data_IF_658625864926
#
_entry.id   IF_658625864926
#
_cell.length_a   1.000
_cell.length_b   1.000
_cell.length_c   1.000
_cell.angle_alpha   90.00
_cell.angle_beta   90.00
_cell.angle_gamma   90.00
#
_symmetry.space_group_name_H-M   'P 1'
#
loop_
_entity.id
_entity.type
_entity.pdbx_description
1 polymer ?
#
# COMPACT_ATOMS: atom_id res chain seq x y z
N UNK A 1 -45.37 36.78 -16.41
CA UNK A 1 -44.23 35.20 -17.11
C UNK A 1 -42.95 35.86 -16.36
N UNK A 2 -42.64 35.03 -15.64
CA UNK A 2 -41.20 34.46 -14.88
C UNK A 2 -40.13 34.24 -15.91
N UNK A 3 -39.59 35.13 -16.91
CA UNK A 3 -38.81 34.47 -18.08
C UNK A 3 -37.55 34.03 -17.64
N UNK A 4 -37.05 34.11 -16.33
CA UNK A 4 -35.62 33.30 -15.64
C UNK A 4 -36.05 31.74 -14.60
N UNK A 5 -37.49 31.28 -15.64
CA UNK A 5 -37.77 30.09 -14.92
C UNK A 5 -37.39 28.84 -16.74
N UNK A 6 -37.08 29.51 -17.43
CA UNK A 6 -37.21 29.33 -18.74
C UNK A 6 -35.44 29.33 -18.76
N UNK A 7 -34.40 29.77 -17.89
CA UNK A 7 -32.78 29.86 -18.54
C UNK A 7 -32.18 28.23 -17.27
N UNK A 8 -31.63 27.72 -18.14
CA UNK A 8 -30.72 26.48 -17.93
C UNK A 8 -29.86 26.01 -17.90
N UNK A 9 -28.56 26.15 -17.01
CA UNK A 9 -27.47 26.04 -17.75
C UNK A 9 -26.55 26.91 -17.75
N UNK A 10 -25.56 27.37 -18.98
CA UNK A 10 -24.79 27.97 -19.49
C UNK A 10 -25.43 29.24 -19.18
N UNK A 11 -26.83 28.71 -20.12
CA UNK A 11 -27.87 30.67 -20.23
C UNK A 11 -28.06 31.28 -18.83
N UNK A 12 -28.14 30.32 -17.62
CA UNK A 12 -28.29 31.03 -16.59
C UNK A 12 -27.13 31.65 -15.94
N UNK A 13 -25.70 31.27 -16.15
CA UNK A 13 -24.62 31.71 -16.23
C UNK A 13 -24.41 32.94 -16.94
N UNK A 14 -24.64 33.19 -17.58
CA UNK A 14 -24.38 34.32 -18.96
C UNK A 14 -25.31 35.50 -18.32
N UNK A 15 -27.08 34.98 -18.10
CA UNK A 15 -27.79 36.25 -17.30
C UNK A 15 -27.61 36.92 -16.36
N UNK A 16 -26.83 35.97 -15.40
CA UNK A 16 -26.30 36.22 -13.66
C UNK A 16 -24.94 37.24 -13.89
N UNK A 17 -24.19 36.98 -15.09
CA UNK A 17 -23.15 37.92 -15.34
C UNK A 17 -23.66 38.92 -15.97
N UNK A 18 -24.49 38.95 -16.79
CA UNK A 18 -25.09 40.43 -17.21
C UNK A 18 -25.76 41.46 -16.49
N UNK A 19 -26.18 40.58 -15.31
CA UNK A 19 -26.93 41.09 -14.21
C UNK A 19 -25.81 41.78 -13.39
N UNK A 20 -24.64 40.97 -12.95
CA UNK A 20 -23.68 41.51 -12.16
C UNK A 20 -22.95 42.96 -13.06
N UNK A 21 -23.01 42.63 -14.13
CA UNK A 21 -22.32 43.34 -15.30
C UNK A 21 -23.24 45.46 -15.23
N UNK A 22 -24.60 45.19 -14.87
CA UNK A 22 -25.66 46.05 -14.68
C UNK A 22 -25.30 46.65 -13.14
N UNK A 23 -25.22 45.55 -12.41
CA UNK A 23 -25.19 46.61 -10.84
C UNK A 23 -23.83 47.07 -11.11
N UNK A 24 -22.59 46.91 -11.53
CA UNK A 24 -21.37 47.98 -11.38
C UNK A 24 -21.39 48.80 -12.22
N UNK A 25 -22.19 49.09 -13.55
CA UNK A 25 -22.34 50.19 -14.64
C UNK A 25 -24.10 49.96 -15.12
N UNK A 26 -24.83 50.43 -14.89
CA UNK A 26 -26.16 50.02 -15.25
C UNK A 26 -26.22 50.71 -17.27
N UNK A 27 -25.05 51.34 -17.49
CA UNK A 27 -25.12 51.75 -19.38
C UNK A 27 -24.20 49.82 -19.56
N UNK A 28 -24.05 49.05 -19.03
CA UNK A 28 -23.28 48.11 -19.72
C UNK A 28 -24.47 46.96 -20.39
N UNK A 29 -25.62 47.35 -19.88
CA UNK A 29 -25.89 46.57 -20.97
C UNK A 29 -27.32 47.54 -21.89
N UNK A 30 -28.08 46.90 -22.92
CA UNK A 30 -28.85 47.64 -23.69
C UNK A 30 -29.81 48.34 -22.71
N UNK A 31 -31.09 49.04 -23.23
CA UNK A 31 -32.09 49.71 -22.65
C UNK A 31 -33.18 48.77 -22.15
N UNK A 32 -33.24 47.52 -22.80
CA UNK A 32 -34.68 46.78 -23.11
C UNK A 32 -34.29 45.63 -21.30
N UNK A 33 -32.84 45.35 -21.26
CA UNK A 33 -31.97 44.12 -20.09
C UNK A 33 -32.41 45.49 -19.04
N UNK A 34 -31.41 46.61 -19.03
CA UNK A 34 -31.26 47.92 -17.83
C UNK A 34 -33.04 47.69 -17.01
N UNK A 35 -34.21 47.81 -18.01
CA UNK A 35 -35.10 48.08 -17.70
C UNK A 35 -36.42 47.03 -16.87
N UNK A 36 -35.59 45.54 -17.48
CA UNK A 36 -35.97 44.59 -16.78
C UNK A 36 -35.05 44.56 -15.33
N UNK A 37 -34.14 44.69 -15.46
CA UNK A 37 -32.80 44.14 -14.23
C UNK A 37 -33.12 45.49 -13.08
N UNK A 38 -33.77 46.54 -13.65
CA UNK A 38 -34.14 47.51 -12.24
C UNK A 38 -35.34 46.94 -11.93
N UNK A 39 -36.53 45.91 -12.15
CA UNK A 39 -37.50 45.60 -11.35
C UNK A 39 -37.32 43.60 -11.00
N UNK A 40 -36.00 43.15 -11.53
CA UNK A 40 -35.78 41.95 -11.00
C UNK A 40 -34.88 42.00 -10.24
N UNK A 41 -34.73 41.12 -8.91
CA UNK A 41 -33.38 40.83 -8.16
C UNK A 41 -33.18 39.39 -7.97
N UNK A 42 -32.35 38.67 -8.52
CA UNK A 42 -32.27 36.81 -8.40
C UNK A 42 -32.97 36.58 -7.14
N UNK A 43 -33.62 35.69 -7.51
CA UNK A 43 -33.97 35.00 -5.89
C UNK A 43 -32.47 34.31 -5.63
N UNK A 44 -32.59 35.03 -3.92
CA UNK A 44 -31.49 34.81 -3.13
C UNK A 44 -30.96 33.52 -3.37
N UNK A 45 -30.53 32.53 -3.83
CA UNK A 45 -29.89 31.23 -3.92
C UNK A 45 -28.72 31.70 -3.48
N UNK A 46 -28.40 31.18 -2.25
CA UNK A 46 -27.12 30.81 -1.60
C UNK A 46 -26.11 30.62 -2.50
N UNK A 47 -25.50 31.70 -3.91
CA UNK A 47 -24.76 31.47 -5.25
C UNK A 47 -23.45 31.86 -3.97
N UNK A 48 -23.08 31.07 -3.61
CA UNK A 48 -21.59 30.95 -2.76
C UNK A 48 -20.68 31.65 -3.62
N UNK A 49 -20.59 33.25 -3.31
CA UNK A 49 -19.57 34.19 -3.22
C UNK A 49 -18.69 33.37 -2.35
N UNK A 50 -17.76 32.22 -2.62
CA UNK A 50 -16.57 31.50 -2.11
C UNK A 50 -15.12 32.94 -2.43
N UNK A 51 -15.02 33.66 -1.13
CA UNK A 51 -14.16 34.64 -1.60
C UNK A 51 -12.80 33.97 -2.55
N UNK A 52 -12.57 35.16 -2.89
CA UNK A 52 -10.85 34.31 -4.10
C UNK A 52 -10.23 33.45 -3.21
N UNK A 53 -10.27 33.99 -1.67
CA UNK A 53 -9.03 33.52 -0.67
C UNK A 53 -9.88 32.02 -0.34
N UNK A 54 -10.73 31.36 -0.01
CA UNK A 54 -11.53 30.37 0.14
C UNK A 54 -11.50 29.71 -1.17
N UNK A 55 -11.06 30.12 -2.28
CA UNK A 55 -10.80 29.39 -3.79
C UNK A 55 -9.40 28.73 -3.54
N UNK A 56 -8.64 29.91 -3.13
CA UNK A 56 -7.67 29.69 -2.90
C UNK A 56 -6.64 28.14 -2.25
N UNK A 57 -7.47 28.25 -0.92
CA UNK A 57 -7.36 27.54 0.23
C UNK A 57 -7.91 25.50 0.08
N UNK A 58 -9.20 25.85 -0.61
CA UNK A 58 -9.45 24.52 -1.95
C UNK A 58 -8.32 24.19 -2.10
N UNK A 59 -8.06 24.92 -2.91
CA UNK A 59 -7.30 24.16 -3.86
C UNK A 59 -5.62 23.89 -3.40
N UNK A 60 -5.11 24.43 -2.18
CA UNK A 60 -4.40 23.90 -1.27
C UNK A 60 -4.08 22.84 -0.63
N UNK A 61 -5.94 22.78 -0.06
CA UNK A 61 -6.29 21.43 0.71
C UNK A 61 -6.18 20.29 -0.09
N UNK A 62 -6.44 20.27 -1.56
CA UNK A 62 -6.81 19.05 -2.58
C UNK A 62 -5.38 19.30 -3.14
N UNK A 63 -4.25 19.86 -3.31
CA UNK A 63 -3.10 19.65 -3.62
C UNK A 63 -2.11 19.02 -2.65
N UNK A 64 -2.19 19.85 -1.19
CA UNK A 64 -1.69 18.12 0.29
C UNK A 64 -2.16 17.29 0.18
N UNK A 65 -3.10 17.29 0.02
CA UNK A 65 -4.13 15.39 -0.31
C UNK A 65 -3.54 14.34 -1.53
N UNK A 66 -3.52 15.42 -2.57
CA UNK A 66 -2.32 14.98 -3.62
C UNK A 66 -0.82 14.29 -3.43
N UNK A 67 -0.63 15.31 -3.19
CA UNK A 67 1.26 15.36 -2.18
C UNK A 67 1.02 14.44 -1.37
N UNK A 68 0.22 14.44 -0.07
CA UNK A 68 0.33 12.79 0.29
C UNK A 68 0.31 11.42 -0.24
N UNK A 69 -0.57 11.37 -0.99
CA UNK A 69 -0.97 10.31 -2.14
C UNK A 69 0.82 9.92 -3.06
N UNK A 70 1.22 10.74 -3.59
CA UNK A 70 2.65 10.75 -4.27
C UNK A 70 3.40 10.79 -3.23
N UNK A 71 3.84 10.84 -2.07
CA UNK A 71 5.33 11.72 -1.89
C UNK A 71 4.86 11.06 -0.27
N UNK A 72 3.86 10.74 0.35
CA UNK A 72 3.83 10.46 1.73
C UNK A 72 4.47 9.34 2.06
N UNK A 73 5.15 8.36 1.37
CA UNK A 73 5.80 7.38 1.54
C UNK A 73 7.50 7.73 2.11
N UNK A 74 8.02 9.05 1.12
CA UNK A 74 9.52 10.09 1.65
C UNK A 74 9.21 9.90 3.33
N UNK A 75 8.05 9.95 4.03
CA UNK A 75 7.62 10.51 5.10
C UNK A 75 7.74 9.16 5.93
N UNK A 76 7.50 8.05 5.73
CA UNK A 76 7.28 6.64 6.15
C UNK A 76 8.16 6.46 6.98
N UNK A 77 8.05 5.90 8.22
CA UNK A 77 9.24 5.70 9.26
C UNK A 77 9.16 4.03 8.85
N UNK A 78 10.21 3.84 7.76
CA UNK A 78 10.20 2.79 7.36
C UNK A 78 11.62 2.44 7.73
N UNK A 79 12.31 2.84 8.39
CA UNK A 79 14.11 2.04 9.42
C UNK A 79 13.75 1.53 11.05
N UNK A 80 13.42 0.29 11.02
CA UNK A 80 13.48 -0.19 12.40
C UNK A 80 14.81 0.40 13.16
N UNK A 81 15.85 0.63 13.00
CA UNK A 81 16.38 1.49 13.91
C UNK A 81 16.93 2.54 14.11
N UNK A 82 15.51 3.65 13.39
CA UNK A 82 15.31 4.88 14.19
C UNK A 82 15.63 5.91 13.78
N UNK A 83 16.25 5.73 12.26
CA UNK A 83 16.52 6.93 11.32
C UNK A 83 15.21 7.72 11.01
N UNK A 84 15.66 8.96 11.02
CA UNK A 84 14.66 9.51 10.77
C UNK A 84 14.28 9.86 8.90
N UNK A 85 12.87 9.58 8.58
CA UNK A 85 12.47 9.74 7.19
C UNK A 85 13.15 11.06 5.95
N UNK A 86 13.63 10.99 5.20
CA UNK A 86 14.11 12.19 4.42
C UNK A 86 13.08 12.85 4.48
N UNK A 87 12.00 12.74 4.45
CA UNK A 87 10.85 13.96 4.24
C UNK A 87 10.80 14.25 2.93
N UNK A 88 9.80 15.10 2.72
CA UNK A 88 9.44 16.34 1.54
C UNK A 88 8.65 17.34 1.61
N UNK A 89 9.62 18.78 1.19
CA UNK A 89 8.58 19.80 1.75
C UNK A 89 6.87 20.05 1.19
N UNK A 90 6.39 19.23 0.17
CA UNK A 90 5.35 19.09 -0.40
C UNK A 90 4.44 18.84 0.50
N UNK A 91 4.52 17.66 1.56
CA UNK A 91 3.97 17.66 2.64
C UNK A 91 3.87 18.18 3.19
N UNK A 92 4.26 19.81 3.79
CA UNK A 92 3.81 20.87 4.47
C UNK A 92 2.59 21.61 4.08
N UNK A 93 1.48 21.78 5.03
CA UNK A 93 0.57 22.68 4.61
C UNK A 93 0.75 23.99 4.16
N UNK A 94 1.95 24.45 4.40
CA UNK A 94 2.39 25.91 4.07
C UNK A 94 3.13 25.76 3.02
N UNK A 95 3.53 24.79 2.68
CA UNK A 95 3.90 24.37 0.84
C UNK A 95 2.91 25.11 -0.05
N UNK A 96 1.47 24.21 0.49
CA UNK A 96 0.23 24.82 -0.46
C UNK A 96 -0.19 26.23 -0.35
N UNK A 97 0.12 26.75 0.64
CA UNK A 97 -0.66 28.01 1.32
C UNK A 97 -1.67 28.29 2.16
N UNK A 98 -1.77 27.35 2.77
CA UNK A 98 -3.03 26.53 3.54
C UNK A 98 -2.30 26.45 5.08
N UNK A 99 -3.10 26.75 5.90
CA UNK A 99 -2.96 26.38 7.56
C UNK A 99 -3.59 24.97 7.75
N UNK A 100 -3.55 24.88 9.26
CA UNK A 100 -4.42 23.66 9.57
C UNK A 100 -5.15 24.30 10.01
N UNK A 101 -5.64 25.46 10.23
CA UNK A 101 -6.93 26.05 10.71
C UNK A 101 -7.47 26.56 9.57
N UNK A 102 -6.84 26.42 7.93
CA UNK A 102 -8.04 26.86 7.06
C UNK A 102 -8.39 25.38 6.96
N UNK A 103 -7.59 24.41 6.77
CA UNK A 103 -8.13 22.85 6.91
C UNK A 103 -8.76 22.25 7.96
N UNK A 104 -9.08 23.03 8.96
CA UNK A 104 -10.22 22.57 9.88
C UNK A 104 -11.70 23.47 9.50
N UNK A 105 -11.83 24.35 9.14
CA UNK A 105 -13.22 25.28 8.10
C UNK A 105 -13.23 24.39 7.00
N UNK A 106 -12.67 23.79 6.13
CA UNK A 106 -12.91 23.13 5.06
C UNK A 106 -13.58 21.79 5.35
N UNK A 107 -14.82 21.64 4.60
CA UNK A 107 -15.50 20.15 4.77
C UNK A 107 -14.82 19.07 4.23
N UNK A 108 -14.82 17.73 5.03
CA UNK A 108 -14.22 16.89 4.22
C UNK A 108 -14.52 16.60 2.77
N UNK A 109 -15.75 16.29 2.10
CA UNK A 109 -15.89 16.18 1.05
C UNK A 109 -15.47 16.68 -0.09
N UNK A 110 -14.34 17.64 0.45
CA UNK A 110 -13.37 18.38 -0.83
C UNK A 110 -12.40 17.72 -0.95
N UNK A 111 -12.18 16.63 -0.19
CA UNK A 111 -11.51 15.42 -0.58
C UNK A 111 -11.69 14.25 -0.53
N UNK A 112 -12.06 13.56 -1.68
CA UNK A 112 -12.39 12.36 -2.62
C UNK A 112 -11.50 11.31 -1.86
N UNK A 113 -11.88 10.10 -0.61
CA UNK A 113 -11.39 9.33 -0.24
C UNK A 113 -12.07 8.33 0.60
N UNK A 114 -11.77 7.04 0.67
CA UNK A 114 -12.44 6.19 1.68
C UNK A 114 -11.58 6.74 2.93
N UNK A 115 -11.00 7.13 2.99
CA UNK A 115 -9.77 7.63 4.60
C UNK A 115 -11.11 8.51 5.08
N UNK A 116 -11.93 9.50 4.21
CA UNK A 116 -12.76 10.27 4.40
C UNK A 116 -14.10 9.68 5.21
N UNK A 117 -14.56 8.30 5.60
CA UNK A 117 -15.59 7.92 5.89
C UNK A 117 -15.72 8.15 7.41
N UNK A 118 -16.40 8.94 7.46
CA UNK A 118 -17.07 9.82 9.11
C UNK A 118 -16.04 10.96 9.69
N UNK A 119 -15.12 11.79 8.55
CA UNK A 119 -14.41 12.80 9.19
C UNK A 119 -15.49 14.16 8.39
N UNK A 120 -15.54 14.91 9.30
CA UNK A 120 -16.14 16.27 9.18
C UNK A 120 -15.52 17.47 8.64
N UNK A 121 -14.21 17.54 8.78
CA UNK A 121 -13.26 18.36 8.06
C UNK A 121 -11.98 17.63 6.94
N UNK A 122 -11.58 18.65 6.53
CA UNK A 122 -10.37 18.27 5.85
C UNK A 122 -9.27 18.29 6.51
N UNK A 123 -9.38 18.65 7.68
CA UNK A 123 -8.15 18.29 8.50
C UNK A 123 -8.02 17.04 8.90
N UNK A 124 -9.45 16.27 9.44
CA UNK A 124 -9.64 15.01 9.34
C UNK A 124 -9.00 14.02 8.70
N UNK A 125 -9.82 14.33 7.58
CA UNK A 125 -9.20 13.83 6.31
C UNK A 125 -7.60 13.83 5.94
N UNK A 126 -6.80 14.82 5.70
CA UNK A 126 -5.52 14.68 6.01
C UNK A 126 -4.27 14.19 6.82
N UNK A 127 -5.11 14.41 8.39
CA UNK A 127 -4.24 13.34 9.10
C UNK A 127 -4.92 11.79 8.81
N UNK A 128 -5.91 11.20 8.77
CA UNK A 128 -6.22 9.88 8.09
C UNK A 128 -5.30 9.57 6.86
N UNK A 129 -4.88 10.19 5.62
CA UNK A 129 -3.87 10.45 4.67
C UNK A 129 -3.13 9.99 5.62
N UNK A 130 -1.88 11.09 6.06
CA UNK A 130 -0.83 10.95 7.00
C UNK A 130 -0.82 9.66 7.61
N UNK A 131 -1.90 8.82 8.33
CA UNK A 131 -1.56 7.30 9.05
C UNK A 131 -1.83 6.26 8.18
N UNK A 132 -2.10 7.00 6.95
CA UNK A 132 -2.01 5.59 5.68
C UNK A 132 -0.71 5.72 4.96
N UNK A 133 -0.05 6.45 4.77
CA UNK A 133 0.72 6.90 3.55
C UNK A 133 1.99 7.30 4.26
N UNK A 134 2.22 7.79 5.45
CA UNK A 134 3.63 8.20 6.09
C UNK A 134 3.80 7.66 7.64
N UNK A 135 3.23 6.05 8.15
CA UNK A 135 3.41 5.42 8.66
C UNK A 135 4.58 4.53 8.60
N UNK A 136 4.21 3.29 9.16
CA UNK A 136 5.26 2.20 8.70
C UNK A 136 5.14 1.21 7.67
N UNK A 137 4.56 1.92 6.17
CA UNK A 137 4.69 1.35 5.46
C UNK A 137 4.37 2.70 4.24
N UNK A 138 5.37 2.26 3.58
CA UNK A 138 5.21 3.40 2.44
C UNK A 138 4.88 3.22 0.65
N UNK A 139 3.65 3.45 0.81
CA UNK A 139 2.96 3.44 -0.50
C UNK A 139 3.82 4.58 -2.06
N UNK A 140 4.50 4.11 -3.05
CA UNK A 140 4.84 4.37 -4.31
C UNK A 140 4.02 3.18 -5.06
N UNK A 141 3.14 3.85 -5.87
CA UNK A 141 2.22 3.71 -6.27
C UNK A 141 2.05 4.71 -8.15
N UNK A 142 2.27 6.25 -7.49
CA UNK A 142 1.77 7.34 -8.03
C UNK A 142 2.28 7.14 -9.91
N UNK A 143 3.62 6.23 -9.97
CA UNK A 143 4.41 6.19 -11.40
C UNK A 143 3.77 5.21 -12.05
N UNK A 144 2.69 4.51 -11.45
CA UNK A 144 2.45 3.67 -12.68
C UNK A 144 0.96 4.31 -13.82
N UNK A 145 0.99 3.71 -15.03
CA UNK A 145 0.46 4.63 -15.67
C UNK A 145 -0.74 4.15 -15.90
N UNK A 146 -1.50 2.77 -15.61
CA UNK A 146 -3.07 2.35 -15.89
C UNK A 146 -3.49 2.88 -14.52
N UNK A 147 -4.42 3.88 -14.88
CA UNK A 147 -5.82 4.91 -14.01
C UNK A 147 -6.20 3.96 -13.04
N UNK A 148 -6.97 2.66 -13.73
CA UNK A 148 -7.46 1.52 -12.52
C UNK A 148 -6.78 0.62 -11.20
N UNK A 149 -5.63 0.36 -11.91
CA UNK A 149 -4.44 0.13 -11.18
C UNK A 149 -4.22 1.18 -9.93
N UNK A 150 -3.81 2.39 -10.77
CA UNK A 150 -3.57 3.28 -9.22
C UNK A 150 -5.10 3.42 -8.65
N UNK A 151 -6.42 3.56 -9.09
CA UNK A 151 -7.06 3.80 -8.03
C UNK A 151 -7.73 2.37 -7.27
N UNK A 152 -7.63 1.20 -7.81
CA UNK A 152 -7.18 0.17 -6.78
C UNK A 152 -6.36 0.22 -6.05
N UNK A 153 -5.35 0.45 -5.73
CA UNK A 153 -4.45 0.76 -4.69
C UNK A 153 -4.72 1.85 -4.07
N UNK A 154 -4.86 3.16 -4.23
CA UNK A 154 -5.38 4.05 -3.55
C UNK A 154 -6.99 3.80 -2.67
N UNK A 155 -7.74 2.80 -3.54
CA UNK A 155 -8.89 2.65 -2.35
C UNK A 155 -8.81 1.53 -1.97
N UNK A 156 -7.73 0.67 -1.74
CA UNK A 156 -7.26 -0.10 -1.00
C UNK A 156 -6.39 -0.12 0.46
N UNK A 157 -5.41 0.97 -0.07
CA UNK A 157 -4.53 1.91 0.80
C UNK A 157 -5.66 2.33 1.83
N UNK A 158 -6.47 3.56 1.31
CA UNK A 158 -7.42 4.52 2.04
C UNK A 158 -8.53 3.96 2.73
N UNK A 159 -8.76 2.43 2.52
CA UNK A 159 -10.17 1.73 3.31
C UNK A 159 -9.61 0.87 3.89
N UNK A 160 -8.31 0.63 3.87
CA UNK A 160 -7.98 -0.14 5.16
C UNK A 160 -8.09 -1.80 5.18
N UNK A 161 -8.12 -1.64 4.01
CA UNK A 161 -9.07 -3.12 3.68
C UNK A 161 -8.22 -4.36 4.24
N UNK A 162 -6.68 -4.79 3.99
CA UNK A 162 -5.93 -5.20 4.45
C UNK A 162 -5.27 -5.23 6.40
N UNK A 163 -5.75 -4.35 6.82
CA UNK A 163 -5.33 -3.70 8.51
C UNK A 163 -6.28 -4.45 9.21
N UNK A 164 -5.91 -4.46 10.70
CA UNK A 164 -6.44 -4.62 11.65
C UNK A 164 -7.43 -3.30 11.78
N UNK A 165 -9.17 -3.21 12.01
CA UNK A 165 -10.03 -4.83 12.58
C UNK A 165 -10.64 -5.02 11.19
N UNK A 166 -10.19 -4.84 9.85
CA UNK A 166 -11.11 -5.81 8.43
C UNK A 166 -10.61 -6.83 8.26
N UNK A 167 -8.71 -6.79 8.62
CA UNK A 167 -8.21 -8.24 8.35
C UNK A 167 -6.91 -8.41 9.88
N UNK A 168 -8.18 -9.30 10.66
CA UNK A 168 -7.59 -9.08 11.99
C UNK A 168 -6.38 -10.26 11.94
N UNK A 169 -5.32 -9.58 12.68
CA UNK A 169 -3.86 -10.38 13.09
C UNK A 169 -3.97 -11.47 14.20
N UNK A 170 -3.53 -12.44 14.03
CA UNK A 170 -3.55 -13.41 15.35
C UNK A 170 -1.98 -12.87 15.99
N UNK A 171 -1.96 -12.14 17.16
CA UNK A 171 -0.83 -11.84 17.73
C UNK A 171 0.27 -12.12 18.38
N UNK A 172 -0.65 -13.93 19.03
CA UNK A 172 0.07 -14.82 19.56
C UNK A 172 0.56 -15.58 18.26
N UNK A 173 -0.27 -16.33 17.48
CA UNK A 173 0.24 -16.94 16.24
C UNK A 173 1.69 -16.14 15.13
N UNK A 174 1.35 -15.16 15.24
CA UNK A 174 2.58 -14.20 14.67
C UNK A 174 3.99 -13.96 15.95
N UNK A 175 3.38 -14.20 17.42
CA UNK A 175 4.48 -14.29 17.99
C UNK A 175 5.43 -15.83 18.25
N UNK A 176 4.64 -16.44 18.33
CA UNK A 176 4.93 -18.09 17.65
C UNK A 176 5.75 -18.21 17.11
N UNK A 177 5.46 -17.89 15.63
CA UNK A 177 6.26 -17.87 14.36
C UNK A 177 7.78 -16.99 14.78
N UNK A 178 7.47 -15.97 14.83
CA UNK A 178 8.80 -15.43 15.34
C UNK A 178 9.98 -16.10 16.07
N UNK A 179 9.26 -16.32 17.33
CA UNK A 179 9.76 -17.58 18.24
C UNK A 179 10.65 -18.17 17.55
N UNK A 180 10.05 -19.26 16.73
CA UNK A 180 10.54 -20.14 16.12
C UNK A 180 11.76 -19.48 15.15
N UNK A 181 11.58 -18.86 14.25
CA UNK A 181 12.58 -17.84 13.40
C UNK A 181 13.44 -18.11 14.32
N UNK A 182 13.73 -17.28 15.13
CA UNK A 182 14.44 -16.40 16.21
C UNK A 182 15.52 -17.61 16.98
N UNK A 183 14.30 -19.01 17.93
CA UNK A 183 15.17 -19.79 18.49
C UNK A 183 16.14 -20.43 17.48
N UNK A 184 15.50 -20.80 16.24
CA UNK A 184 16.36 -21.38 14.68
C UNK A 184 17.89 -20.90 14.63
N UNK A 185 17.86 -20.00 14.38
CA UNK A 185 18.93 -18.76 14.31
C UNK A 185 19.98 -18.68 16.00
N UNK A 186 19.20 -18.72 16.93
CA UNK A 186 20.53 -18.85 18.21
C UNK A 186 20.71 -20.33 18.38
N UNK A 187 20.16 -21.01 17.96
CA UNK A 187 20.51 -22.48 18.28
C UNK A 187 21.75 -22.87 17.34
N UNK A 188 21.24 -22.32 15.68
CA UNK A 188 22.54 -22.83 14.75
C UNK A 188 23.46 -21.95 14.91
N UNK A 189 23.53 -20.85 15.72
CA UNK A 189 24.60 -20.09 15.90
C UNK A 189 25.66 -20.78 17.39
N UNK A 190 24.71 -20.78 18.27
CA UNK A 190 25.46 -21.84 19.74
C UNK A 190 25.75 -23.20 19.12
N UNK A 191 25.49 -23.93 18.16
CA UNK A 191 25.98 -25.77 18.53
C UNK A 191 26.53 -25.53 17.43
N UNK A 192 27.01 -24.76 16.02
CA UNK A 192 27.65 -24.30 14.89
C UNK A 192 28.65 -23.37 14.72
N UNK A 193 29.45 -22.83 15.70
CA UNK A 193 29.48 -21.35 15.94
C UNK A 193 31.04 -21.29 14.56
N UNK A 194 31.61 -20.70 13.87
CA UNK A 194 32.27 -20.39 12.23
C UNK A 194 31.44 -20.88 11.27
N UNK A 195 30.27 -21.76 11.51
CA UNK A 195 29.81 -22.14 9.89
C UNK A 195 28.91 -20.65 9.35
N UNK A 196 28.81 -20.45 8.24
CA UNK A 196 28.19 -19.75 7.37
C UNK A 196 27.12 -20.48 7.24
N UNK A 197 26.09 -19.43 7.88
CA UNK A 197 25.02 -19.43 7.65
C UNK A 197 23.71 -18.52 6.94
N UNK A 198 24.23 -17.43 7.02
CA UNK A 198 23.76 -16.84 6.44
C UNK A 198 22.12 -16.37 6.92
N UNK A 199 22.40 -15.84 7.86
CA UNK A 199 21.65 -15.31 8.94
C UNK A 199 20.51 -14.60 8.57
N UNK A 200 19.29 -15.12 9.15
CA UNK A 200 18.07 -13.69 9.27
C UNK A 200 17.89 -12.77 9.92
N UNK A 201 18.59 -12.84 10.84
CA UNK A 201 18.39 -11.92 12.11
C UNK A 201 18.08 -10.64 11.05
N UNK A 202 17.08 -10.10 12.35
CA UNK A 202 16.52 -8.45 11.83
C UNK A 202 15.72 -8.49 10.24
N UNK A 203 15.48 -9.74 10.38
CA UNK A 203 14.35 -9.83 8.69
C UNK A 203 13.44 -10.91 8.89
N UNK A 204 13.45 -11.20 10.16
CA UNK A 204 12.43 -12.06 11.11
C UNK A 204 10.92 -12.35 10.31
N UNK A 205 10.46 -11.01 10.77
CA UNK A 205 9.33 -11.02 9.38
C UNK A 205 9.22 -11.96 7.96
N UNK A 206 10.14 -11.82 7.42
CA UNK A 206 9.67 -12.54 5.88
C UNK A 206 9.17 -13.79 6.00
N UNK A 207 9.56 -15.01 7.21
CA UNK A 207 9.04 -16.09 7.26
C UNK A 207 7.29 -16.02 7.26
N UNK A 208 6.84 -14.91 8.17
CA UNK A 208 5.14 -14.58 8.55
C UNK A 208 4.73 -13.86 7.21
N UNK A 209 5.63 -13.11 6.46
CA UNK A 209 4.72 -12.45 5.23
C UNK A 209 5.09 -13.87 4.07
N UNK A 210 5.87 -14.44 3.81
CA UNK A 210 5.40 -15.79 3.17
C UNK A 210 4.82 -16.75 3.82
N UNK A 211 4.35 -16.49 4.79
CA UNK A 211 3.21 -17.38 5.54
C UNK A 211 2.05 -16.72 4.78
N UNK A 212 1.64 -15.71 4.70
CA UNK A 212 0.71 -14.98 4.10
C UNK A 212 0.46 -15.22 2.96
N UNK A 213 1.65 -15.01 2.17
CA UNK A 213 1.10 -14.75 0.43
C UNK A 213 0.91 -16.22 0.45
N UNK A 214 1.32 -17.30 0.99
CA UNK A 214 1.21 -18.67 0.87
C UNK A 214 -0.19 -19.01 0.53
N UNK A 215 -0.63 -18.45 1.95
CA UNK A 215 -2.23 -18.82 2.48
C UNK A 215 -3.31 -18.03 1.67
N UNK A 216 -2.93 -16.34 1.14
CA UNK A 216 -3.46 -15.59 -0.22
C UNK A 216 -3.75 -16.69 -1.48
N UNK A 217 -2.36 -16.96 -1.74
CA UNK A 217 -2.14 -17.76 -3.00
C UNK A 217 -3.07 -19.38 -3.15
N UNK A 218 -3.20 -20.05 -1.55
CA UNK A 218 -4.32 -20.85 -1.46
C UNK A 218 -5.42 -20.67 -1.51
N UNK A 219 -6.18 -19.54 -1.13
CA UNK A 219 -7.51 -18.91 -1.05
C UNK A 219 -7.39 -18.73 -2.39
N UNK A 220 -6.92 -18.18 -3.30
CA UNK A 220 -7.19 -17.87 -4.99
C UNK A 220 -6.98 -18.81 -5.83
N UNK A 221 -6.89 -20.25 -5.17
CA UNK A 221 -6.41 -21.36 -5.82
C UNK A 221 -4.79 -21.74 -6.76
N UNK A 222 -4.43 -20.86 -6.22
CA UNK A 222 -2.63 -20.82 -7.05
C UNK A 222 -2.36 -22.35 -6.79
N UNK A 223 -1.59 -23.47 -7.60
CA UNK A 223 -1.74 -25.00 -7.44
C UNK A 223 -0.04 -24.61 -7.11
N UNK A 224 0.78 -23.34 -7.81
CA UNK A 224 2.49 -24.10 -7.47
C UNK A 224 2.95 -22.48 -7.68
N UNK A 225 3.96 -22.53 -6.59
CA UNK A 225 4.79 -21.24 -6.18
C UNK A 225 6.03 -21.95 -5.90
N UNK A 226 6.57 -20.99 -6.75
CA UNK A 226 8.07 -20.93 -7.15
C UNK A 226 8.55 -19.60 -5.88
N UNK A 227 9.72 -20.10 -5.29
CA UNK A 227 10.53 -18.62 -4.82
C UNK A 227 11.99 -19.27 -5.16
N UNK A 228 12.35 -17.87 -6.09
CA UNK A 228 13.92 -17.48 -6.11
C UNK A 228 14.32 -16.44 -4.91
N UNK A 229 15.46 -16.80 -4.37
CA UNK A 229 15.85 -16.21 -3.34
C UNK A 229 17.29 -16.15 -3.00
N UNK A 230 18.07 -15.45 -2.65
CA UNK A 230 19.46 -15.08 -2.67
C UNK A 230 19.96 -16.20 -0.78
N UNK A 231 20.66 -16.29 -0.46
CA UNK A 231 21.25 -17.06 0.26
C UNK A 231 20.71 -16.39 1.60
N UNK A 232 20.61 -15.17 2.17
CA UNK A 232 19.80 -14.66 3.10
C UNK A 232 18.95 -15.93 3.69
N UNK A 233 18.78 -16.02 5.04
CA UNK A 233 17.68 -16.99 5.61
C UNK A 233 16.86 -18.06 5.02
N UNK A 234 17.82 -18.51 4.07
CA UNK A 234 17.22 -19.68 3.10
C UNK A 234 17.35 -20.54 4.18
N UNK A 235 17.65 -20.68 5.06
CA UNK A 235 17.56 -22.21 6.15
C UNK A 235 16.45 -22.01 6.93
N UNK A 236 16.24 -20.51 7.17
CA UNK A 236 15.02 -20.25 7.76
C UNK A 236 13.32 -20.95 6.81
N UNK A 237 13.38 -20.41 5.87
CA UNK A 237 12.33 -20.38 4.83
C UNK A 237 12.47 -21.84 4.59
N UNK A 238 13.58 -22.69 4.61
CA UNK A 238 13.42 -24.14 3.75
C UNK A 238 12.74 -24.42 5.35
N UNK A 239 13.01 -24.20 6.93
CA UNK A 239 12.40 -25.04 7.52
C UNK A 239 10.94 -25.04 7.85
N UNK A 240 11.16 -23.52 7.70
CA UNK A 240 9.71 -22.88 8.50
C UNK A 240 8.43 -22.94 7.57
N UNK A 241 8.87 -22.94 5.77
CA UNK A 241 7.98 -22.49 4.83
C UNK A 241 8.06 -24.11 4.19
N UNK A 242 8.68 -24.33 3.82
CA UNK A 242 9.01 -26.04 3.11
C UNK A 242 8.90 -26.63 3.89
N UNK A 243 8.65 -26.46 5.39
CA UNK A 243 8.63 -27.39 6.64
C UNK A 243 10.01 -28.66 5.85
N UNK A 244 10.57 -28.32 6.06
CA UNK A 244 12.18 -28.97 5.69
C UNK A 244 12.51 -29.41 7.45
N UNK A 245 12.54 -31.50 7.63
CA UNK A 245 13.11 -31.51 8.95
C UNK A 245 14.13 -30.70 9.58
N UNK A 246 14.02 -30.00 10.74
CA UNK A 246 15.25 -29.74 11.56
C UNK A 246 16.22 -30.61 11.36
N UNK A 247 16.28 -31.77 11.55
CA UNK A 247 17.45 -32.88 11.68
C UNK A 247 18.04 -33.42 9.93
N UNK A 248 17.06 -32.57 8.74
CA UNK A 248 18.01 -32.69 7.80
C UNK A 248 18.89 -31.55 7.73
N UNK A 249 18.30 -30.59 7.92
CA UNK A 249 19.57 -29.37 8.12
C UNK A 249 20.31 -29.58 8.92
N UNK A 250 20.31 -29.90 10.05
CA UNK A 250 21.41 -30.03 11.15
C UNK A 250 22.16 -30.87 10.69
N UNK A 251 21.53 -32.02 9.99
CA UNK A 251 22.84 -33.00 9.43
C UNK A 251 23.70 -32.37 8.30
N UNK A 252 23.43 -31.73 7.61
CA UNK A 252 24.33 -31.13 6.28
C UNK A 252 25.51 -30.07 7.42
N UNK A 253 24.99 -29.29 8.40
CA UNK A 253 25.78 -28.89 9.34
C UNK A 253 26.83 -29.77 10.15
N UNK A 254 26.50 -31.10 10.40
CA UNK A 254 27.01 -32.08 10.97
C UNK A 254 27.83 -32.83 10.31
N UNK A 255 28.11 -32.97 9.19
CA UNK A 255 28.77 -33.97 7.89
C UNK A 255 28.20 -33.49 6.57
N UNK A 256 29.54 -32.57 5.96
CA UNK A 256 29.60 -31.80 5.21
C UNK A 256 29.19 -32.65 3.43
N UNK A 257 29.98 -33.38 3.65
CA UNK A 257 29.80 -34.62 2.52
C UNK A 257 30.15 -35.88 3.28
N UNK A 258 29.39 -37.17 3.82
CA UNK A 258 29.75 -38.12 4.15
C UNK A 258 28.57 -39.29 3.93
N UNK A 259 28.59 -39.08 2.49
CA UNK A 259 27.24 -40.71 1.77
C UNK A 259 26.04 -40.64 2.47
N UNK A 260 25.42 -39.71 1.43
CA UNK A 260 24.09 -40.04 1.42
C UNK A 260 24.01 -41.44 0.57
N UNK A 261 23.98 -42.45 0.63
CA UNK A 261 23.22 -43.60 0.63
C UNK A 261 22.01 -43.67 1.16
N UNK A 262 21.56 -43.31 1.11
CA UNK A 262 19.93 -43.48 0.87
C UNK A 262 19.51 -43.49 -0.19
N UNK A 263 18.54 -44.96 -0.17
CA UNK A 263 18.15 -45.67 -1.85
C UNK A 263 17.24 -44.71 -2.37
N UNK A 264 17.78 -45.11 -3.76
CA UNK A 264 17.45 -44.72 -4.97
C UNK A 264 15.67 -44.23 -5.00
N UNK A 265 15.71 -43.06 -5.11
CA UNK A 265 14.76 -41.99 -6.23
C UNK A 265 14.59 -40.86 -6.30
N UNK A 266 15.42 -41.05 -7.40
CA UNK A 266 14.83 -40.51 -8.33
C UNK A 266 15.60 -38.08 -8.25
N UNK A 267 16.50 -38.11 -7.81
CA UNK A 267 16.46 -36.80 -7.25
C UNK A 267 18.29 -36.50 -7.61
N UNK A 268 18.48 -35.87 -8.83
CA UNK A 268 19.63 -35.48 -9.48
C UNK A 268 20.14 -34.35 -8.74
N UNK A 269 21.38 -34.74 -8.02
CA UNK A 269 21.94 -33.61 -7.81
C UNK A 269 23.35 -33.71 -7.49
N UNK A 270 24.61 -33.84 -8.15
CA UNK A 270 25.90 -34.05 -7.79
C UNK A 270 27.07 -33.08 -7.13
N UNK A 271 26.26 -31.72 -7.47
CA UNK A 271 26.54 -30.43 -6.35
C UNK A 271 26.25 -30.22 -5.11
N UNK A 272 26.63 -30.47 -4.39
CA UNK A 272 26.17 -30.05 -3.30
C UNK A 272 25.53 -29.22 -2.40
N UNK A 273 24.66 -28.59 -2.96
CA UNK A 273 23.37 -27.50 -3.04
C UNK A 273 22.61 -28.16 -2.64
N UNK A 274 21.59 -27.69 -2.12
CA UNK A 274 20.22 -28.80 -1.67
C UNK A 274 18.99 -28.17 -2.40
N UNK A 275 18.45 -29.41 -3.35
CA UNK A 275 17.17 -29.09 -3.72
C UNK A 275 15.99 -29.42 -2.98
N UNK A 276 14.91 -28.72 -3.30
CA UNK A 276 14.02 -28.79 -2.35
C UNK A 276 12.74 -28.88 -3.02
N UNK A 277 11.59 -29.47 -3.50
CA UNK A 277 10.39 -29.89 -4.16
C UNK A 277 9.38 -30.24 -2.30
N UNK A 278 8.68 -29.31 -1.73
CA UNK A 278 8.14 -29.99 -0.63
C UNK A 278 6.75 -28.79 -0.65
N UNK A 279 5.54 -29.46 -0.99
CA UNK A 279 4.37 -28.83 -0.85
C UNK A 279 3.99 -28.28 0.17
N UNK A 280 3.22 -26.70 0.73
CA UNK A 280 2.86 -26.67 1.72
C UNK A 280 1.22 -26.94 1.77
N UNK A 281 0.78 -27.20 2.91
CA UNK A 281 -0.63 -27.57 2.95
C UNK A 281 -1.16 -26.59 3.90
N UNK A 282 -2.26 -25.80 3.48
CA UNK A 282 -3.28 -24.73 4.40
C UNK A 282 -4.56 -24.95 3.96
N UNK A 283 -5.61 -25.27 5.22
CA UNK A 283 -6.76 -25.28 4.97
C UNK A 283 -7.26 -24.15 4.97
N UNK A 284 -8.16 -23.51 4.04
CA UNK A 284 -8.87 -22.77 3.84
C UNK A 284 -9.88 -22.27 5.22
N UNK A 285 -10.21 -20.90 5.31
CA UNK A 285 -11.02 -20.85 6.14
C UNK A 285 -12.62 -21.21 5.13
N UNK A 286 -13.20 -22.49 5.67
CA UNK A 286 -13.97 -22.74 4.95
C UNK A 286 -14.30 -24.79 4.48
N UNK A 287 -12.90 -25.16 5.19
CA UNK A 287 -12.83 -26.53 5.48
C UNK A 287 -12.02 -27.27 4.19
N UNK A 288 -12.27 -26.53 2.95
CA UNK A 288 -11.47 -27.60 1.91
C UNK A 288 -10.10 -27.59 1.92
N UNK A 289 -9.08 -28.10 2.22
CA UNK A 289 -7.55 -28.34 2.35
C UNK A 289 -7.58 -28.36 0.78
N UNK A 290 -6.86 -26.80 0.68
CA UNK A 290 -5.85 -26.98 -0.76
C UNK A 290 -4.85 -26.75 -0.78
N UNK A 291 -4.18 -27.56 -1.28
CA UNK A 291 -2.71 -28.07 -1.52
C UNK A 291 -1.68 -26.85 -2.37
N UNK A 292 -1.35 -26.51 -1.89
CA UNK A 292 0.04 -25.74 -2.99
C UNK A 292 1.07 -26.28 -2.47
N UNK A 293 1.87 -26.64 -4.28
CA UNK A 293 3.16 -26.75 -3.97
C UNK A 293 4.09 -26.09 -4.06
N UNK A 294 4.53 -25.50 -3.12
CA UNK A 294 5.64 -24.61 -2.74
C UNK A 294 7.24 -24.86 -3.20
N UNK A 295 8.26 -24.43 -4.03
CA UNK A 295 9.43 -24.73 -4.23
C UNK A 295 10.49 -23.72 -4.55
N UNK A 296 11.55 -24.21 -4.12
CA UNK A 296 13.03 -23.12 -3.99
C UNK A 296 14.04 -24.08 -5.01
N UNK A 297 13.96 -23.59 -6.64
CA UNK A 297 14.60 -24.10 -7.38
C UNK A 297 16.13 -23.71 -6.95
N UNK A 298 17.42 -24.64 -6.85
CA UNK A 298 18.70 -24.48 -6.63
C UNK A 298 19.61 -22.80 -7.97
N UNK A 299 20.22 -21.97 -7.07
CA UNK A 299 20.83 -21.12 -7.17
C UNK A 299 22.52 -21.53 -7.15
N UNK A 300 23.47 -20.43 -7.96
CA UNK A 300 24.47 -20.09 -7.97
C UNK A 300 24.85 -18.59 -7.02
N UNK A 301 26.02 -18.77 -6.52
CA UNK A 301 26.63 -17.40 -5.52
C UNK A 301 26.10 -16.19 -6.74
N UNK A 302 25.83 -15.86 -7.46
CA UNK A 302 25.25 -14.85 -8.15
C UNK A 302 24.30 -14.62 -7.95
N UNK A 303 24.34 -13.43 -7.08
CA UNK A 303 22.95 -12.31 -6.84
C UNK A 303 21.94 -12.20 -7.80
N UNK A 304 21.08 -12.61 -8.03
CA UNK A 304 19.75 -11.77 -8.76
C UNK A 304 19.94 -13.00 -10.05
N UNK A 305 20.62 -14.03 -10.11
CA UNK A 305 20.78 -14.58 -11.44
C UNK A 305 20.18 -15.47 -11.49
N UNK A 306 19.19 -15.93 -10.66
CA UNK A 306 18.04 -16.94 -10.28
C UNK A 306 16.44 -16.77 -10.97
N UNK A 307 16.34 -15.00 -11.09
CA UNK A 307 15.32 -14.08 -11.53
C UNK A 307 14.70 -14.97 -12.48
N UNK A 308 15.51 -14.49 -13.59
CA UNK A 308 14.98 -14.99 -15.25
C UNK A 308 14.65 -16.43 -15.25
N UNK A 309 15.47 -17.77 -14.17
CA UNK A 309 15.35 -18.91 -14.34
C UNK A 309 13.80 -19.18 -14.17
N UNK A 310 13.24 -18.43 -12.70
CA UNK A 310 12.21 -18.50 -11.78
C UNK A 310 11.17 -18.31 -12.85
N UNK A 311 11.26 -16.95 -13.20
CA UNK A 311 10.52 -16.59 -14.22
C UNK A 311 9.91 -17.38 -15.79
N UNK A 312 11.17 -17.91 -15.98
CA UNK A 312 11.51 -19.21 -17.08
C UNK A 312 10.83 -20.85 -16.39
N UNK A 313 10.44 -20.87 -15.65
CA UNK A 313 9.96 -22.29 -14.57
C UNK A 313 8.43 -21.70 -14.83
N UNK A 314 8.20 -20.88 -14.10
CA UNK A 314 6.51 -20.54 -14.01
C UNK A 314 5.72 -20.55 -15.26
#
# INVERSE_FOLDING_TARGET
>A
MNMWGDFHGPNAGYALELYDRYRQDPNSVDAATRAYFARWTPAADDALSVPALAAGRIVGAVQLAQAIRTCGHLAAQLDPLGRRPPGDPSLEPTFHGVTEEDLRLLPADLIGSPAADGAHTAFEVIQALRATYSRGIGHDYAHIRAPEERDWLRRTAESGRFRPPEDPIDPEALLERLTQVEAFERFLHHVFPGKPRFSLEGLDMLVPILDEIIGEAAEARIRNILIGMAHRGRLNVLTHVLNTPYSQILAEFTHPMRGRTFTIREDLSWTGDLTYHMGARRALKGGLPITVAVSIPPNPSHLESIDPVVEGMA
#
